data_IF_613279571814
#
_entry.id   IF_613279571814
#
_cell.length_a   1.000
_cell.length_b   1.000
_cell.length_c   1.000
_cell.angle_alpha   90.00
_cell.angle_beta   90.00
_cell.angle_gamma   90.00
#
_symmetry.space_group_name_H-M   'P 1'
#
loop_
_entity.id
_entity.type
_entity.pdbx_description
1 polymer ?
#
# COMPACT_ATOMS: atom_id res chain seq x y z
N UNK A 1 2.26 -12.69 6.31
CA UNK A 1 3.56 -11.25 6.25
C UNK A 1 3.86 -11.24 4.69
N UNK A 2 3.18 -10.55 4.17
CA UNK A 2 3.66 -10.12 2.60
C UNK A 2 4.71 -8.79 2.45
N UNK A 3 5.19 -8.42 3.12
CA UNK A 3 6.13 -7.30 3.02
C UNK A 3 6.28 -6.60 1.51
N UNK A 4 4.87 -5.84 1.39
CA UNK A 4 4.90 -4.80 0.01
C UNK A 4 5.56 -3.49 0.08
N UNK A 5 6.68 -3.68 1.06
CA UNK A 5 7.73 -2.67 0.67
C UNK A 5 9.04 -3.02 0.45
N UNK A 6 9.48 -3.56 -0.19
CA UNK A 6 10.66 -3.65 -0.70
C UNK A 6 10.68 -3.40 -2.36
N UNK A 7 11.62 -2.65 -2.59
CA UNK A 7 11.71 -1.98 -3.78
C UNK A 7 10.77 -0.52 -4.11
N UNK A 8 10.67 0.72 -3.02
CA UNK A 8 10.66 1.99 -3.65
C UNK A 8 11.88 2.63 -3.53
N UNK A 9 11.59 3.00 -4.82
CA UNK A 9 13.22 3.82 -4.87
C UNK A 9 13.44 4.99 -4.16
N UNK A 10 14.41 5.56 -3.86
CA UNK A 10 14.92 6.14 -2.67
C UNK A 10 15.22 7.77 -3.30
N UNK A 11 13.97 8.21 -4.50
CA UNK A 11 14.22 9.97 -4.93
C UNK A 11 13.09 10.43 -4.26
N UNK A 12 12.95 11.35 -3.33
CA UNK A 12 12.44 12.61 -3.78
C UNK A 12 12.12 13.31 -4.97
N UNK A 13 11.20 13.16 -5.09
CA UNK A 13 11.44 13.99 -6.42
C UNK A 13 10.29 15.53 -6.44
N UNK A 14 10.20 16.53 -6.97
CA UNK A 14 9.65 17.45 -6.60
C UNK A 14 8.35 17.04 -6.55
N UNK A 15 7.91 16.42 -6.93
CA UNK A 15 5.94 15.93 -7.16
C UNK A 15 5.57 14.52 -6.10
N UNK A 16 6.73 13.95 -5.41
CA UNK A 16 6.47 12.98 -4.88
C UNK A 16 5.37 13.17 -3.27
N UNK A 17 4.70 12.75 -3.34
CA UNK A 17 3.54 12.41 -2.04
C UNK A 17 4.26 11.62 -0.86
N UNK A 18 4.30 11.66 0.58
CA UNK A 18 4.53 10.23 1.09
C UNK A 18 3.68 9.67 1.71
N UNK A 19 3.59 8.32 1.48
CA UNK A 19 2.84 7.25 2.10
C UNK A 19 3.55 6.76 3.63
N UNK A 20 2.55 7.04 4.86
CA UNK A 20 2.44 7.01 6.04
C UNK A 20 2.15 5.46 5.90
N UNK A 21 3.03 4.73 6.88
CA UNK A 21 2.87 3.32 7.26
C UNK A 21 1.89 3.03 8.48
N UNK A 22 1.25 2.37 8.84
CA UNK A 22 0.67 1.95 10.23
C UNK A 22 0.58 0.21 10.13
N UNK A 23 0.71 0.24 11.25
CA UNK A 23 0.43 -1.47 11.65
C UNK A 23 -0.59 -1.65 13.05
N UNK A 24 -1.27 -3.08 12.46
CA UNK A 24 -2.11 -3.49 13.73
C UNK A 24 -1.69 -4.64 13.94
N UNK A 25 -1.49 -4.99 15.06
CA UNK A 25 -0.79 -6.45 15.97
C UNK A 25 -2.04 -7.31 16.27
N UNK A 26 -2.89 -6.74 16.42
CA UNK A 26 -4.42 -7.67 16.77
C UNK A 26 -4.76 -7.88 15.61
N UNK A 27 -4.64 -7.02 14.56
CA UNK A 27 -5.50 -7.79 12.72
C UNK A 27 -4.29 -8.32 12.34
N UNK A 28 -2.17 -8.59 12.62
CA UNK A 28 -1.66 -8.91 11.79
C UNK A 28 -1.22 -8.25 10.75
N UNK A 29 -2.39 -7.30 10.49
CA UNK A 29 -2.10 -6.25 9.06
C UNK A 29 -1.08 -4.78 8.90
N UNK A 30 -0.67 -4.36 7.64
CA UNK A 30 0.16 -3.52 7.71
C UNK A 30 -0.91 -2.67 6.72
N UNK A 31 -0.59 -1.34 6.81
CA UNK A 31 -2.02 -0.09 6.85
C UNK A 31 -0.94 0.62 5.68
N UNK A 32 -1.34 1.18 4.63
CA UNK A 32 0.12 2.20 3.92
C UNK A 32 -1.16 3.31 2.71
N UNK A 33 -0.82 4.39 3.55
CA UNK A 33 -2.14 5.44 2.72
C UNK A 33 -0.92 7.11 2.35
N UNK A 34 -1.44 7.24 1.64
CA UNK A 34 -0.80 8.86 1.45
C UNK A 34 -1.95 9.84 1.80
N UNK A 35 -2.48 9.61 2.69
CA UNK A 35 -3.89 10.62 3.03
C UNK A 35 -4.06 10.32 4.90
N UNK A 36 -3.66 11.73 4.99
CA UNK A 36 -3.54 11.95 6.94
C UNK A 36 -4.67 11.83 7.47
N UNK A 37 -5.57 11.81 6.60
CA UNK A 37 -7.04 11.66 7.54
C UNK A 37 -7.21 10.37 7.38
N UNK A 38 -6.46 9.42 6.69
CA UNK A 38 -7.13 7.84 6.54
C UNK A 38 -6.05 7.70 7.99
N UNK A 39 -4.66 7.80 7.85
CA UNK A 39 -3.98 7.53 8.89
C UNK A 39 -4.38 7.89 9.91
N UNK A 40 -4.83 8.91 10.77
CA UNK A 40 -5.58 9.18 11.76
C UNK A 40 -6.50 8.56 12.09
N UNK A 41 -7.63 8.29 11.43
CA UNK A 41 -8.85 7.75 11.94
C UNK A 41 -8.49 5.98 11.84
N UNK A 42 -7.60 5.44 10.83
CA UNK A 42 -7.09 4.41 11.45
C UNK A 42 -6.01 4.62 12.59
N UNK A 43 -5.40 4.93 12.91
CA UNK A 43 -4.72 5.10 14.42
C UNK A 43 -5.74 5.80 15.54
N UNK A 44 -6.45 6.23 15.15
CA UNK A 44 -7.46 6.95 16.09
C UNK A 44 -8.80 5.77 16.40
N UNK A 45 -9.06 4.90 15.53
CA UNK A 45 -10.32 3.99 15.54
C UNK A 45 -10.59 2.62 15.01
N UNK A 46 -9.05 2.23 14.57
CA UNK A 46 -9.12 1.46 14.28
C UNK A 46 -7.94 0.30 14.57
N UNK A 47 -7.04 0.99 15.80
CA UNK A 47 -6.05 0.50 16.66
C UNK A 47 -4.95 0.09 15.97
N UNK A 48 -4.63 1.14 14.83
CA UNK A 48 -3.15 1.04 14.18
C UNK A 48 -2.72 1.71 14.71
N UNK A 49 -1.47 1.39 15.07
CA UNK A 49 0.01 2.35 15.36
C UNK A 49 0.65 3.26 14.03
N UNK A 50 0.69 4.21 14.28
CA UNK A 50 1.49 4.75 13.27
C UNK A 50 3.03 4.99 13.63
N UNK A 51 3.68 4.27 11.75
CA UNK A 51 4.93 3.76 11.86
C UNK A 51 5.69 5.14 11.14
N UNK A 52 4.98 5.76 11.18
CA UNK A 52 6.16 6.92 10.36
C UNK A 52 6.00 7.08 8.46
N UNK A 53 6.85 7.67 7.71
CA UNK A 53 6.60 7.79 6.35
C UNK A 53 7.59 6.21 6.23
N UNK A 54 6.86 5.26 5.15
CA UNK A 54 7.71 4.12 4.41
C UNK A 54 8.33 4.40 3.17
N UNK A 55 7.80 5.60 2.56
CA UNK A 55 8.02 5.94 0.91
C UNK A 55 7.54 7.11 0.63
N UNK A 56 8.40 7.73 -0.77
CA UNK A 56 7.55 8.52 -1.63
C UNK A 56 7.14 8.05 -2.80
N UNK A 57 6.14 8.20 -2.85
CA UNK A 57 5.07 7.59 -3.89
C UNK A 57 4.57 9.02 -5.01
N UNK A 58 3.68 8.82 -6.12
CA UNK A 58 2.89 9.78 -6.60
C UNK A 58 1.60 9.24 -6.59
N UNK A 59 0.91 10.68 -6.50
CA UNK A 59 -0.74 10.67 -6.17
C UNK A 59 -1.45 10.19 -7.55
N UNK A 60 -0.95 10.62 -8.47
CA UNK A 60 -1.23 10.09 -10.10
C UNK A 60 -0.17 10.01 -11.02
N UNK A 61 -0.28 9.23 -11.99
CA UNK A 61 0.68 8.53 -12.83
C UNK A 61 1.45 9.78 -13.60
N UNK A 62 2.69 9.91 -13.75
CA UNK A 62 3.95 10.26 -14.11
C UNK A 62 5.05 9.48 -15.34
N UNK A 63 5.55 10.07 -16.02
CA UNK A 63 6.31 9.31 -17.03
C UNK A 63 6.88 8.12 -15.96
N UNK A 64 7.19 6.93 -16.87
CA UNK A 64 7.91 5.60 -15.77
C UNK A 64 6.75 5.04 -14.51
N UNK A 65 5.74 5.99 -13.96
CA UNK A 65 5.47 5.30 -13.04
C UNK A 65 4.69 4.05 -13.21
N UNK A 66 4.18 3.22 -12.53
CA UNK A 66 3.36 2.22 -12.74
C UNK A 66 2.31 2.04 -10.91
N UNK A 67 1.35 1.70 -11.15
CA UNK A 67 0.75 1.67 -10.60
C UNK A 67 0.93 0.72 -9.54
N UNK A 68 0.25 1.06 -8.19
CA UNK A 68 0.24 0.20 -6.87
C UNK A 68 -1.01 -0.58 -6.44
N UNK A 69 -1.79 -1.64 -6.51
CA UNK A 69 -2.87 -1.93 -6.32
C UNK A 69 -3.09 -2.23 -4.80
N UNK A 70 -3.72 -1.51 -3.91
CA UNK A 70 -4.78 -2.03 -2.47
C UNK A 70 -5.91 -3.10 -2.49
N UNK A 71 -5.92 -4.47 -1.94
CA UNK A 71 -6.68 -5.40 -1.80
C UNK A 71 -6.76 -5.15 -0.84
N UNK A 72 -8.27 -5.53 0.11
CA UNK A 72 -8.47 -5.38 1.22
C UNK A 72 -8.97 -7.50 1.05
N UNK A 73 -8.57 -7.81 2.29
CA UNK A 73 -8.92 -9.03 2.72
C UNK A 73 -10.08 -8.92 4.04
N UNK A 74 -11.71 -9.31 3.92
CA UNK A 74 -12.56 -9.23 5.05
C UNK A 74 -12.54 -10.15 5.73
N UNK A 75 -13.13 -10.30 6.61
CA UNK A 75 -13.91 -11.38 7.63
C UNK A 75 -12.48 -11.67 8.64
N UNK A 76 -12.20 -12.94 9.08
CA UNK A 76 -11.11 -13.27 10.28
C UNK A 76 -9.66 -12.83 9.74
N UNK A 77 -9.36 -12.52 8.89
CA UNK A 77 -7.72 -12.33 8.65
C UNK A 77 -7.40 -10.94 8.56
N UNK A 78 -8.24 -10.11 7.76
CA UNK A 78 -8.45 -8.21 7.98
C UNK A 78 -7.03 -8.05 7.30
N UNK A 79 -6.66 -8.57 6.31
CA UNK A 79 -5.13 -8.13 5.81
C UNK A 79 -5.30 -7.30 4.65
N UNK A 80 -4.50 -6.40 4.71
CA UNK A 80 -4.57 -5.45 3.09
C UNK A 80 -3.04 -6.18 2.11
N UNK A 81 -2.81 -6.20 1.32
CA UNK A 81 -2.34 -6.58 0.35
C UNK A 81 -2.24 -5.85 -0.80
N UNK A 82 -0.69 -5.48 -1.10
CA UNK A 82 0.04 -4.06 -1.87
C UNK A 82 0.72 -4.95 -3.28
N UNK A 83 0.29 -4.75 -4.50
CA UNK A 83 1.10 -5.39 -5.23
C UNK A 83 1.61 -4.29 -6.60
N UNK A 84 2.17 -4.53 -7.09
CA UNK A 84 2.65 -3.24 -8.90
C UNK A 84 1.98 -4.54 -10.10
N UNK A 85 2.01 -5.77 -9.63
CA UNK A 85 1.89 -7.08 -10.38
C UNK A 85 0.29 -7.15 -10.87
N UNK A 86 -0.29 -7.27 -12.01
CA UNK A 86 -1.35 -6.97 -12.64
C UNK A 86 -2.10 -8.95 -12.54
N UNK A 87 -1.39 -9.82 -12.40
CA UNK A 87 -1.28 -11.20 -12.67
C UNK A 87 -1.88 -11.54 -10.78
N UNK A 88 -0.54 -10.73 -10.37
CA UNK A 88 -0.97 -10.96 -8.74
C UNK A 88 -1.90 -10.53 -7.65
N UNK A 89 -2.72 -9.44 -8.24
CA UNK A 89 -3.54 -8.88 -8.24
C UNK A 89 -4.83 -9.52 -8.48
N UNK A 90 -4.86 -10.19 -10.01
CA UNK A 90 -6.46 -11.36 -10.01
C UNK A 90 -6.00 -12.11 -9.57
N UNK A 91 -4.64 -13.02 -8.85
CA UNK A 91 -4.74 -14.57 -8.55
C UNK A 91 -5.24 -14.32 -7.35
N UNK A 92 -4.87 -12.81 -6.23
CA UNK A 92 -5.48 -12.51 -5.34
C UNK A 92 -6.86 -12.15 -5.43
N UNK A 93 -7.85 -11.65 -6.16
CA UNK A 93 -9.17 -11.34 -6.11
C UNK A 93 -10.31 -12.81 -6.56
N UNK A 94 -9.27 -13.36 -7.41
CA UNK A 94 -9.71 -15.03 -7.85
C UNK A 94 -9.46 -16.00 -7.10
N UNK A 95 -8.74 -16.17 -6.27
CA UNK A 95 -7.76 -17.50 -5.64
C UNK A 95 -8.10 -17.23 -4.07
N UNK A 96 -7.82 -15.97 -3.28
CA UNK A 96 -7.36 -15.74 -2.34
C UNK A 96 -8.26 -15.11 -1.35
N UNK A 97 -9.65 -14.56 -1.75
CA UNK A 97 -10.88 -13.90 -1.06
C UNK A 97 -10.44 -12.73 -1.13
N UNK A 98 -9.60 -11.77 -1.69
CA UNK A 98 -9.32 -10.38 -1.44
C UNK A 98 -9.97 -9.33 -2.40
N UNK A 99 -10.54 -8.39 -2.14
CA UNK A 99 -11.22 -7.33 -2.63
C UNK A 99 -10.49 -6.71 -3.39
N UNK A 100 -10.98 -6.03 -4.05
CA UNK A 100 -10.55 -4.81 -4.73
C UNK A 100 -10.69 -3.22 -4.25
N UNK A 101 -9.64 -2.94 -3.90
CA UNK A 101 -9.63 -1.15 -3.41
C UNK A 101 -9.12 -0.28 -4.46
N UNK A 102 -8.72 -0.49 -5.35
CA UNK A 102 -8.43 0.01 -6.52
C UNK A 102 -6.67 0.49 -6.42
N UNK A 103 -6.37 1.80 -7.45
CA UNK A 103 -5.08 2.15 -7.33
C UNK A 103 -4.78 3.09 -5.78
N UNK A 104 -3.82 2.54 -4.95
CA UNK A 104 -2.92 3.13 -3.40
C UNK A 104 -2.78 4.60 -4.21
N UNK A 105 -2.01 4.56 -5.24
CA UNK A 105 -0.75 5.32 -5.46
C UNK A 105 0.08 4.54 -6.69
N UNK A 106 1.20 5.32 -7.65
CA UNK A 106 1.95 5.19 -8.66
C UNK A 106 3.39 5.13 -7.70
N UNK A 107 4.15 4.01 -8.40
CA UNK A 107 5.37 4.05 -7.86
C UNK A 107 6.42 4.24 -9.03
N UNK A 108 7.22 4.25 -9.01
CA UNK A 108 8.62 4.24 -9.56
C UNK A 108 9.05 2.60 -10.18
N UNK A 109 9.25 1.92 -10.77
CA UNK A 109 9.52 0.58 -11.06
C UNK A 109 10.75 0.46 -10.59
N UNK A 110 11.76 -0.17 -9.84
CA UNK A 110 13.11 -0.28 -9.91
C UNK A 110 13.29 -1.19 -11.19
N UNK A 111 14.57 -0.72 -12.02
CA UNK A 111 15.16 -1.44 -13.39
C UNK A 111 16.10 -2.53 -12.77
N UNK A 112 15.21 -3.89 -13.17
CA UNK A 112 16.30 -4.86 -12.76
C UNK A 112 15.73 -5.64 -11.51
N UNK A 113 14.97 -5.33 -10.81
CA UNK A 113 14.25 -6.59 -9.94
C UNK A 113 12.77 -6.47 -10.46
#
# INVERSE_FOLDING_TARGET
>A
MYKAVKNIGYKAEPNACYVYATQSVSACDHFYTTSLKERDNAVAKLGYANEGVAAYVFASQICDAIPLYRLYKPGSSRDHFYTTSFSERNRALNSHGYEDEGIACYVLPIPGF
#
